data_IF_699541833554
#
_entry.id   IF_699541833554
#
_cell.length_a   1.000
_cell.length_b   1.000
_cell.length_c   1.000
_cell.angle_alpha   90.00
_cell.angle_beta   90.00
_cell.angle_gamma   90.00
#
_symmetry.space_group_name_H-M   'P 1'
#
loop_
_entity.id
_entity.type
_entity.pdbx_description
1 polymer ?
#
# COMPACT_ATOMS: atom_id res chain seq x y z
N UNK A 1 23.92 -5.17 -6.66
CA UNK A 1 24.13 -5.39 -8.16
C UNK A 1 23.19 -4.16 -8.65
N UNK A 2 24.27 -3.51 -9.53
CA UNK A 2 24.05 -2.46 -10.56
C UNK A 2 22.61 -2.25 -11.10
N UNK A 3 21.91 -1.14 -11.37
CA UNK A 3 20.61 -1.21 -12.20
C UNK A 3 21.33 -1.97 -13.63
N UNK A 4 20.24 -2.51 -14.59
CA UNK A 4 20.46 -2.86 -15.50
C UNK A 4 20.18 -1.41 -16.67
N UNK A 5 20.61 -1.38 -18.23
CA UNK A 5 20.71 -0.21 -18.79
C UNK A 5 19.15 0.16 -19.26
N UNK A 6 18.35 -1.09 -19.56
CA UNK A 6 16.63 -0.90 -19.69
C UNK A 6 16.42 -0.60 -18.24
N UNK A 7 16.73 -0.80 -16.91
CA UNK A 7 16.17 -0.47 -15.68
C UNK A 7 16.34 1.08 -15.94
N UNK A 8 17.83 1.64 -15.67
CA UNK A 8 17.85 2.75 -15.80
C UNK A 8 17.61 3.80 -16.46
N UNK A 9 16.99 3.46 -17.86
CA UNK A 9 16.19 3.97 -18.76
C UNK A 9 14.87 4.56 -18.17
N UNK A 10 14.41 3.16 -17.81
CA UNK A 10 12.72 3.24 -17.39
C UNK A 10 12.50 4.02 -15.77
N UNK A 11 13.70 3.69 -14.92
CA UNK A 11 13.31 4.51 -14.14
C UNK A 11 14.21 5.88 -13.97
N UNK A 12 14.80 6.80 -15.07
CA UNK A 12 15.55 7.87 -15.09
C UNK A 12 15.01 9.06 -14.25
N UNK A 13 13.87 8.58 -14.49
CA UNK A 13 12.78 9.99 -13.26
C UNK A 13 12.90 9.53 -12.20
N UNK A 14 13.11 8.63 -11.51
CA UNK A 14 13.49 8.87 -10.03
C UNK A 14 14.88 8.56 -9.94
N UNK A 15 15.78 7.90 -10.73
CA UNK A 15 17.25 8.24 -10.13
C UNK A 15 17.57 9.79 -10.56
N UNK A 16 16.54 10.25 -10.98
CA UNK A 16 17.17 11.86 -11.13
C UNK A 16 16.75 12.53 -9.74
N UNK A 17 15.85 11.80 -9.09
CA UNK A 17 15.02 13.01 -7.63
C UNK A 17 16.04 13.04 -6.61
N UNK A 18 15.92 13.95 -6.39
CA UNK A 18 17.07 13.75 -5.08
C UNK A 18 15.98 13.13 -3.60
N UNK A 19 17.12 12.81 -3.19
CA UNK A 19 16.45 11.59 -2.11
C UNK A 19 16.53 9.96 -2.43
N UNK A 20 16.07 10.10 -3.54
CA UNK A 20 16.08 8.64 -4.08
C UNK A 20 17.54 8.42 -4.84
N UNK A 21 18.04 8.62 -5.93
CA UNK A 21 19.12 8.18 -6.71
C UNK A 21 18.93 7.17 -7.23
N UNK A 22 20.06 6.57 -7.81
CA UNK A 22 20.45 5.12 -8.26
C UNK A 22 20.03 4.31 -7.04
N UNK A 23 21.02 4.33 -5.96
CA UNK A 23 20.94 4.00 -4.76
C UNK A 23 19.61 3.43 -4.29
N UNK A 24 18.80 4.53 -3.80
CA UNK A 24 17.54 4.23 -3.54
C UNK A 24 16.62 3.46 -4.86
N UNK A 25 16.56 3.58 -6.01
CA UNK A 25 15.93 2.75 -7.10
C UNK A 25 16.53 1.41 -7.15
N UNK A 26 17.55 1.04 -6.81
CA UNK A 26 18.18 -0.41 -6.31
C UNK A 26 17.57 -0.67 -4.34
N UNK A 27 17.64 0.23 -3.64
CA UNK A 27 16.79 -0.41 -3.01
C UNK A 27 15.11 -0.92 -2.94
N UNK A 28 14.11 -0.19 -3.96
CA UNK A 28 12.89 -0.29 -4.36
C UNK A 28 12.80 -1.99 -5.20
N UNK A 29 13.91 -1.74 -6.00
CA UNK A 29 14.11 -3.11 -6.71
C UNK A 29 13.89 -3.99 -5.92
N UNK A 30 15.19 -4.24 -4.85
CA UNK A 30 15.30 -5.18 -3.58
C UNK A 30 14.17 -5.49 -2.37
N UNK A 31 13.38 -4.28 -2.96
CA UNK A 31 11.82 -4.28 -1.87
C UNK A 31 10.97 -5.27 -2.22
N UNK A 32 10.19 -5.94 -0.68
CA UNK A 32 9.26 -6.14 -0.56
C UNK A 32 8.00 -5.33 0.09
N UNK A 33 6.67 -5.52 -0.72
CA UNK A 33 5.30 -4.90 0.33
C UNK A 33 4.29 -5.84 -0.09
N UNK A 34 3.89 -6.54 1.16
CA UNK A 34 2.50 -6.87 1.29
C UNK A 34 1.81 -6.11 1.58
N UNK A 35 0.30 -6.12 0.78
CA UNK A 35 -0.71 -5.65 0.84
C UNK A 35 -2.05 -6.41 1.11
N UNK A 36 -2.46 -6.02 2.23
CA UNK A 36 -3.79 -6.77 3.11
C UNK A 36 -5.26 -5.98 2.91
N UNK A 37 -5.86 -6.53 2.47
CA UNK A 37 -7.08 -5.16 2.45
C UNK A 37 -8.62 -5.93 2.65
N UNK A 38 -9.62 -5.80 3.02
CA UNK A 38 -10.85 -6.34 2.91
C UNK A 38 -11.79 -5.75 1.56
N UNK A 39 -12.81 -6.49 0.98
CA UNK A 39 -13.41 -6.40 -0.24
C UNK A 39 -13.68 -4.99 -0.62
N UNK A 40 -14.00 -4.11 0.50
CA UNK A 40 -14.96 -2.74 0.59
C UNK A 40 -13.15 -1.75 0.21
N UNK A 41 -12.48 -2.38 0.42
CA UNK A 41 -10.94 -1.47 0.09
C UNK A 41 -10.05 -1.91 -0.76
N UNK A 42 -10.72 -3.15 -1.51
CA UNK A 42 -10.26 -3.33 -2.82
C UNK A 42 -9.85 -2.47 -4.01
N UNK A 43 -10.55 -1.31 -4.19
CA UNK A 43 -9.93 -0.32 -4.95
C UNK A 43 -8.55 0.40 -4.41
N UNK A 44 -8.65 0.90 -3.01
CA UNK A 44 -7.58 1.35 -2.58
C UNK A 44 -6.49 0.45 -2.55
N UNK A 45 -6.51 -0.84 -2.60
CA UNK A 45 -4.98 -1.58 -2.86
C UNK A 45 -4.69 -1.84 -4.05
N UNK A 46 -5.54 -2.02 -4.97
CA UNK A 46 -5.26 -1.84 -6.93
C UNK A 46 -5.02 -0.43 -6.64
N UNK A 47 -4.97 0.50 -6.45
CA UNK A 47 -4.23 1.69 -6.13
C UNK A 47 -2.77 1.68 -5.96
N UNK A 48 -2.63 1.08 -4.55
CA UNK A 48 -1.58 1.02 -3.88
C UNK A 48 -0.76 0.26 -4.92
N UNK A 49 -0.91 -1.00 -5.25
CA UNK A 49 -0.23 -1.74 -5.84
C UNK A 49 0.62 -1.22 -7.59
N UNK A 50 -0.95 -0.73 -8.09
CA UNK A 50 -0.37 -0.04 -9.78
C UNK A 50 1.01 1.12 -9.27
N UNK A 51 0.52 2.03 -7.59
CA UNK A 51 1.76 3.14 -7.94
C UNK A 51 3.64 2.38 -6.89
N UNK A 52 3.34 0.95 -6.65
CA UNK A 52 3.94 0.17 -6.21
C UNK A 52 4.73 -0.14 -7.39
N UNK A 53 4.57 -1.16 -8.11
CA UNK A 53 5.16 -1.61 -9.06
C UNK A 53 5.18 -0.52 -9.91
N UNK A 54 4.52 0.55 -10.57
CA UNK A 54 5.23 1.38 -11.39
C UNK A 54 6.25 2.35 -10.74
N UNK A 55 6.83 2.53 -9.24
CA UNK A 55 7.96 2.76 -8.83
C UNK A 55 9.17 1.62 -9.20
N UNK A 56 8.58 0.39 -9.43
CA UNK A 56 9.51 -0.41 -9.52
C UNK A 56 9.70 -1.70 -8.23
N UNK A 57 8.87 -1.70 -7.27
CA UNK A 57 9.56 -2.15 -6.30
C UNK A 57 9.21 -3.45 -6.54
N UNK A 58 10.10 -4.42 -6.42
CA UNK A 58 10.96 -6.07 -7.19
C UNK A 58 9.36 -6.58 -6.62
N UNK A 59 8.82 -6.78 -5.50
CA UNK A 59 8.00 -8.15 -4.94
C UNK A 59 6.61 -7.41 -4.16
N UNK A 60 5.40 -7.96 -4.99
CA UNK A 60 4.41 -7.06 -3.84
C UNK A 60 3.19 -8.96 -3.38
N UNK A 61 3.38 -8.65 -2.73
CA UNK A 61 2.35 -9.84 -2.19
C UNK A 61 0.85 -9.09 -2.11
N UNK A 62 -0.49 -9.86 -2.42
CA UNK A 62 -1.44 -9.52 -2.56
C UNK A 62 -2.41 -10.20 -1.64
N UNK A 63 -3.19 -9.95 -0.50
CA UNK A 63 -3.96 -10.77 0.28
C UNK A 63 -4.83 -9.86 0.56
N UNK A 64 -6.09 -10.64 -0.01
CA UNK A 64 -7.17 -10.27 0.15
C UNK A 64 -7.16 -11.18 1.61
N UNK A 65 -8.09 -10.34 2.48
CA UNK A 65 -8.28 -10.80 3.83
C UNK A 65 -9.81 -11.35 4.07
N UNK A 66 -10.72 -11.56 2.84
CA UNK A 66 -11.64 -12.01 3.32
C UNK A 66 -11.98 -13.40 2.36
N UNK A 67 -12.81 -14.14 3.10
CA UNK A 67 -12.86 -15.67 2.33
C UNK A 67 -13.55 -15.77 0.88
N UNK A 68 -13.82 -14.53 0.11
CA UNK A 68 -13.82 -14.74 -1.25
C UNK A 68 -12.34 -14.97 -2.05
N UNK A 69 -12.25 -16.37 -2.93
CA UNK A 69 -11.62 -16.86 -3.76
C UNK A 69 -11.64 -15.61 -4.87
N UNK A 70 -10.50 -14.83 -4.37
CA UNK A 70 -10.53 -13.52 -6.01
C UNK A 70 -10.88 -12.59 -6.09
N UNK A 71 -10.06 -11.62 -7.28
CA UNK A 71 -10.94 -10.25 -7.34
C UNK A 71 -12.37 -10.57 -8.13
N UNK A 72 -13.33 -10.00 -7.06
CA UNK A 72 -14.64 -10.05 -7.80
C UNK A 72 -14.90 -9.51 -9.32
N UNK A 73 -15.49 -10.59 -10.31
CA UNK A 73 -15.46 -10.07 -11.55
C UNK A 73 -16.12 -8.45 -11.34
N UNK A 74 -17.30 -8.24 -10.43
CA UNK A 74 -17.46 -6.33 -10.45
C UNK A 74 -16.49 -5.43 -10.29
N UNK A 75 -15.29 -6.06 -9.93
CA UNK A 75 -14.11 -5.17 -10.04
C UNK A 75 -13.64 -4.04 -11.21
N UNK A 76 -14.14 -2.86 -11.34
CA UNK A 76 -14.24 -2.01 -12.14
C UNK A 76 -12.78 -2.03 -12.85
N UNK A 77 -11.48 -2.54 -11.94
CA UNK A 77 -10.09 -2.07 -12.59
C UNK A 77 -9.80 -3.80 -12.78
N UNK A 78 -10.39 -4.94 -13.06
CA UNK A 78 -10.21 -5.86 -13.12
C UNK A 78 -10.36 -6.24 -14.60
N UNK A 79 -10.95 -5.08 -15.49
CA UNK A 79 -11.05 -4.72 -16.88
C UNK A 79 -9.61 -4.12 -17.10
N UNK A 80 -8.85 -3.16 -16.52
CA UNK A 80 -7.21 -2.36 -16.45
C UNK A 80 -6.38 -3.38 -16.76
N UNK A 81 -6.71 -4.16 -15.52
CA UNK A 81 -6.05 -5.70 -15.79
C UNK A 81 -5.54 -6.27 -16.41
N UNK A 82 -6.84 -6.18 -17.56
CA UNK A 82 -7.18 -7.45 -18.53
C UNK A 82 -7.21 -9.21 -18.18
N UNK A 83 -7.90 -9.27 -17.34
CA UNK A 83 -8.27 -10.20 -16.84
C UNK A 83 -7.80 -10.96 -15.78
N UNK A 84 -6.40 -10.69 -15.56
CA UNK A 84 -5.56 -10.96 -14.92
C UNK A 84 -4.64 -10.04 -14.01
N UNK A 85 -4.30 -10.24 -12.92
CA UNK A 85 -3.43 -8.34 -11.96
C UNK A 85 -1.92 -8.87 -12.61
N UNK A 86 -1.63 -10.61 -12.50
CA UNK A 86 -0.22 -10.57 -12.91
C UNK A 86 0.00 -10.27 -14.20
N UNK A 87 -0.57 -10.24 -15.59
CA UNK A 87 -0.32 -9.60 -16.68
C UNK A 87 -0.59 -8.10 -16.68
N UNK A 88 -1.60 -7.43 -15.93
CA UNK A 88 -1.37 -6.08 -16.14
C UNK A 88 -0.53 -5.50 -15.39
N UNK A 89 -0.16 -6.22 -14.52
CA UNK A 89 1.18 -5.90 -13.64
C UNK A 89 2.65 -5.81 -14.03
N UNK A 90 2.89 -7.07 -15.16
CA UNK A 90 4.16 -7.02 -15.56
C UNK A 90 4.06 -6.35 -17.01
N UNK A 91 2.94 -5.58 -17.44
CA UNK A 91 2.65 -4.92 -18.99
C UNK A 91 2.82 -3.36 -17.83
N UNK A 92 3.02 -3.16 -16.96
CA UNK A 92 2.78 -1.70 -15.79
C UNK A 92 4.61 -1.78 -16.11
N UNK A 93 5.37 -2.78 -14.82
CA UNK A 93 6.33 -3.11 -14.96
C UNK A 93 6.77 -4.79 -15.02
N UNK A 94 7.82 -4.25 -15.89
CA UNK A 94 8.23 -6.01 -16.37
C UNK A 94 9.11 -6.48 -14.26
N UNK A 95 9.69 -5.76 -13.84
CA UNK A 95 10.98 -5.99 -13.06
C UNK A 95 9.92 -6.55 -11.64
N UNK A 96 8.70 -6.17 -11.58
CA UNK A 96 7.47 -6.17 -10.73
C UNK A 96 7.14 -7.43 -10.39
N UNK A 97 7.01 -8.22 -9.58
CA UNK A 97 6.49 -9.40 -9.30
C UNK A 97 4.76 -9.44 -8.52
N UNK A 98 4.04 -9.98 -8.51
CA UNK A 98 2.97 -10.32 -7.82
C UNK A 98 2.57 -11.73 -7.25
N UNK A 99 2.29 -11.92 -6.23
CA UNK A 99 2.17 -13.40 -5.01
C UNK A 99 0.88 -13.10 -4.36
N UNK A 100 0.14 -14.14 -4.96
CA UNK A 100 -0.73 -14.21 -4.15
C UNK A 100 -0.41 -14.69 -2.80
N UNK A 101 -1.63 -14.37 -1.73
CA UNK A 101 -1.38 -14.66 -0.22
C UNK A 101 -2.42 -15.16 0.78
N UNK A 102 -3.22 -16.27 0.98
CA UNK A 102 -3.95 -16.56 1.47
C UNK A 102 -3.50 -15.68 3.16
N UNK A 103 -4.58 -15.38 3.85
CA UNK A 103 -4.76 -15.44 5.42
C UNK A 103 -3.93 -16.86 5.69
N UNK A 104 -3.57 -16.74 6.73
CA UNK A 104 -2.80 -18.22 7.28
C UNK A 104 -1.49 -19.25 6.76
N UNK A 105 -1.66 -18.82 5.09
CA UNK A 105 -0.66 -19.44 4.66
C UNK A 105 0.70 -18.61 4.62
N UNK A 106 1.36 -19.44 4.20
CA UNK A 106 2.84 -18.35 3.99
C UNK A 106 3.88 -17.93 5.24
N UNK A 107 3.68 -18.45 6.72
CA UNK A 107 3.57 -18.33 7.53
C UNK A 107 5.39 -17.71 7.58
N UNK A 108 6.45 -18.35 7.07
CA UNK A 108 7.84 -17.65 7.47
C UNK A 108 8.02 -16.98 6.03
N UNK A 109 7.52 -15.88 5.65
CA UNK A 109 7.81 -14.69 4.23
C UNK A 109 7.82 -13.58 5.25
N UNK A 110 8.81 -12.79 5.35
CA UNK A 110 8.55 -11.32 5.75
C UNK A 110 8.82 -10.47 4.62
N UNK A 111 8.10 -9.57 4.58
CA UNK A 111 8.33 -8.43 3.33
C UNK A 111 8.32 -7.28 4.51
N UNK A 112 9.17 -6.55 3.82
CA UNK A 112 9.86 -5.03 4.23
C UNK A 112 8.69 -4.02 4.38
N UNK A 113 7.95 -4.08 3.73
CA UNK A 113 6.13 -3.23 4.25
C UNK A 113 5.43 -3.72 3.92
N UNK A 114 4.14 -3.76 5.18
CA UNK A 114 2.88 -4.06 5.15
C UNK A 114 1.66 -2.95 4.83
N UNK A 115 0.77 -2.77 3.61
CA UNK A 115 -0.17 -1.78 3.69
C UNK A 115 -1.09 -2.37 4.09
N UNK A 116 -1.98 -2.20 5.19
CA UNK A 116 -3.21 -2.79 6.04
C UNK A 116 -4.75 -1.94 5.54
N UNK A 117 -5.38 -2.26 4.91
CA UNK A 117 -6.74 -1.80 4.70
C UNK A 117 -8.02 -2.39 4.86
N UNK A 118 -8.18 -2.09 6.54
CA UNK A 118 -9.53 -3.16 6.78
C UNK A 118 -10.18 -2.20 8.00
N UNK A 119 -11.20 -1.90 8.52
CA UNK A 119 -11.91 -1.50 9.45
C UNK A 119 -11.58 -2.01 10.92
N UNK A 120 -10.76 -2.66 11.34
CA UNK A 120 -10.39 -3.36 12.67
C UNK A 120 -11.02 -4.75 12.98
N UNK A 121 -11.92 -5.45 11.59
CA UNK A 121 -12.59 -6.62 12.29
C UNK A 121 -12.30 -7.76 11.63
N UNK A 122 -11.89 -8.06 10.81
CA UNK A 122 -11.46 -8.48 9.76
C UNK A 122 -9.55 -9.39 10.11
N UNK A 123 -9.97 -10.95 10.76
CA UNK A 123 -8.49 -11.77 10.74
C UNK A 123 -7.75 -12.04 11.78
N UNK A 124 -6.53 -13.03 12.06
CA UNK A 124 -6.13 -13.19 12.59
C UNK A 124 -4.49 -11.91 12.14
N UNK A 125 -4.39 -10.84 12.97
CA UNK A 125 -3.45 -9.76 12.68
C UNK A 125 -2.44 -9.78 13.14
N UNK A 126 -1.84 -10.17 14.23
CA UNK A 126 -0.51 -10.31 14.74
C UNK A 126 0.39 -11.22 14.10
N UNK A 127 -0.03 -12.35 13.31
CA UNK A 127 0.29 -13.30 12.33
C UNK A 127 0.85 -12.03 11.07
N UNK A 128 0.48 -11.21 10.74
CA UNK A 128 0.48 -10.51 9.73
C UNK A 128 1.45 -9.70 9.85
N UNK A 129 1.12 -8.62 10.94
CA UNK A 129 1.95 -7.96 11.69
C UNK A 129 3.55 -8.64 11.77
N UNK A 130 3.36 -9.76 11.99
CA UNK A 130 4.84 -10.16 12.14
C UNK A 130 5.66 -10.49 11.17
N UNK A 131 5.37 -10.45 10.24
CA UNK A 131 5.59 -10.88 8.79
C UNK A 131 6.16 -9.43 7.78
N UNK A 132 6.13 -8.08 8.35
CA UNK A 132 6.59 -7.12 7.84
C UNK A 132 7.46 -6.31 8.83
N UNK A 133 8.52 -5.30 8.41
CA UNK A 133 9.38 -4.70 8.96
C UNK A 133 8.74 -3.73 9.47
N UNK A 134 8.00 -2.69 8.97
CA UNK A 134 7.04 -1.56 9.34
C UNK A 134 5.84 -2.22 8.70
N UNK A 135 5.01 -1.24 8.82
CA UNK A 135 3.75 -1.07 8.18
C UNK A 135 2.52 0.30 8.57
N UNK A 136 1.69 0.40 7.09
CA UNK A 136 1.31 1.16 7.29
C UNK A 136 -0.40 1.00 7.06
N UNK A 137 -1.39 1.43 7.84
CA UNK A 137 -2.74 1.21 7.70
C UNK A 137 -3.58 2.49 6.96
N UNK A 138 -4.02 2.10 6.31
CA UNK A 138 -5.18 3.34 5.60
C UNK A 138 -6.18 2.79 6.06
N UNK A 139 -7.62 3.82 6.26
CA UNK A 139 -9.15 3.41 6.16
C UNK A 139 -10.10 4.67 5.95
N UNK A 140 -10.85 4.08 4.79
CA UNK A 140 -12.12 5.19 4.07
C UNK A 140 -13.23 4.60 4.63
N UNK A 141 -14.09 5.91 4.80
CA UNK A 141 -15.33 5.98 4.91
C UNK A 141 -16.27 7.19 4.54
N UNK A 142 -16.95 6.87 3.24
CA UNK A 142 -17.67 7.83 2.72
C UNK A 142 -16.73 8.90 1.86
N UNK A 143 -16.74 10.20 2.25
CA UNK A 143 -15.55 10.97 1.50
C UNK A 143 -14.41 11.19 2.11
N UNK A 144 -14.15 10.21 3.30
CA UNK A 144 -12.83 10.55 3.92
C UNK A 144 -11.99 9.66 4.32
N UNK A 145 -10.76 9.77 4.36
CA UNK A 145 -10.42 8.63 4.85
C UNK A 145 -8.89 9.15 5.70
N UNK A 146 -8.01 8.51 6.43
CA UNK A 146 -7.18 8.37 7.65
C UNK A 146 -6.04 7.12 7.26
N UNK A 147 -4.44 7.76 7.22
CA UNK A 147 -3.47 7.17 7.65
C UNK A 147 -2.88 7.17 8.72
N UNK A 148 -2.80 5.58 8.96
CA UNK A 148 -1.89 5.98 10.41
C UNK A 148 -0.02 4.76 10.24
N UNK A 149 0.43 5.27 10.68
CA UNK A 149 2.13 4.71 10.67
C UNK A 149 2.59 3.90 12.24
N UNK A 150 3.15 2.66 11.87
CA UNK A 150 3.09 2.59 13.42
C UNK A 150 4.29 0.99 13.23
N UNK A 151 5.27 1.38 14.13
CA UNK A 151 5.63 -0.37 14.59
C UNK A 151 4.91 -0.97 16.20
N UNK A 152 3.97 -1.51 15.23
CA UNK A 152 3.29 -2.45 16.81
C UNK A 152 1.85 -1.59 16.58
N UNK A 153 0.95 -1.45 17.95
CA UNK A 153 -0.41 -0.89 18.34
C UNK A 153 -1.03 0.42 17.65
N UNK A 154 -1.62 0.31 16.17
CA UNK A 154 -2.16 1.36 15.88
C UNK A 154 -3.18 2.23 16.53
N UNK A 155 -3.04 3.50 16.68
CA UNK A 155 -3.40 4.19 17.39
C UNK A 155 -5.19 4.26 16.58
N UNK A 156 -6.17 4.18 17.16
CA UNK A 156 -7.87 3.94 16.77
C UNK A 156 -7.83 5.40 15.66
N UNK A 157 -8.49 5.51 14.47
CA UNK A 157 -8.59 6.16 13.65
C UNK A 157 -10.32 6.93 14.62
N UNK A 158 -9.41 8.14 14.30
CA UNK A 158 -10.42 9.55 14.72
C UNK A 158 -11.29 9.73 14.84
N UNK A 159 -11.54 9.23 13.39
CA UNK A 159 -12.95 9.53 12.51
C UNK A 159 -14.24 8.52 12.87
N UNK A 160 -15.25 9.33 13.96
CA UNK A 160 -16.20 8.33 14.08
C UNK A 160 -17.75 9.12 12.85
N UNK A 161 -17.98 8.17 12.07
CA UNK A 161 -18.23 8.77 11.25
C UNK A 161 -19.60 8.84 10.78
N UNK A 162 -20.04 10.16 10.60
CA UNK A 162 -21.83 10.91 10.57
C UNK A 162 -22.13 9.79 9.39
N UNK A 163 -22.84 8.56 9.62
CA UNK A 163 -23.20 7.79 8.04
C UNK A 163 -22.59 6.73 7.79
N UNK A 164 -22.41 6.04 8.07
CA UNK A 164 -22.27 4.36 7.79
C UNK A 164 -22.18 4.10 6.13
N UNK A 165 -22.05 5.12 5.16
CA UNK A 165 -21.77 5.29 3.86
C UNK A 165 -20.60 4.29 3.50
N UNK A 166 -20.30 3.45 2.39
CA UNK A 166 -19.63 3.23 1.74
C UNK A 166 -18.31 3.77 0.82
N UNK A 167 -17.13 3.80 1.05
CA UNK A 167 -16.19 5.23 0.45
C UNK A 167 -16.19 4.94 -0.85
N UNK A 168 -16.35 5.99 -1.58
CA UNK A 168 -16.24 6.61 -3.16
C UNK A 168 -14.81 6.26 -3.90
N UNK A 169 -15.13 5.50 -4.99
CA UNK A 169 -13.84 5.44 -6.05
C UNK A 169 -12.54 6.10 -5.50
N UNK A 170 -13.34 7.73 -5.73
CA UNK A 170 -12.02 9.20 -5.36
C UNK A 170 -11.35 8.89 -4.33
N UNK A 171 -11.84 8.77 -2.74
CA UNK A 171 -11.47 8.30 -1.23
C UNK A 171 -10.18 7.15 -1.38
N UNK A 172 -10.66 5.50 -1.94
CA UNK A 172 -9.84 4.85 -1.76
C UNK A 172 -8.75 5.07 -2.72
N UNK A 173 -8.50 5.97 -3.95
CA UNK A 173 -8.02 5.80 -5.59
C UNK A 173 -6.54 7.10 -4.14
N UNK A 174 -7.26 7.55 -3.61
CA UNK A 174 -6.56 9.14 -3.47
C UNK A 174 -5.71 7.77 -1.83
N UNK A 175 -6.72 7.28 -0.77
CA UNK A 175 -5.61 7.00 0.36
C UNK A 175 -4.84 5.52 -0.74
N UNK A 176 -5.20 4.92 -1.80
CA UNK A 176 -4.06 3.90 -1.99
C UNK A 176 -2.54 4.43 -2.83
N UNK A 177 -2.74 5.65 -2.83
CA UNK A 177 -2.09 6.86 -3.81
C UNK A 177 -0.99 7.32 -2.96
N UNK A 178 -1.68 7.50 -1.71
CA UNK A 178 -0.77 8.42 -0.42
C UNK A 178 -0.19 6.85 0.14
N UNK A 179 -0.95 5.79 0.90
CA UNK A 179 -0.33 5.07 1.26
C UNK A 179 1.10 4.49 0.56
N UNK A 180 0.65 4.16 -0.61
CA UNK A 180 1.98 3.53 -1.56
C UNK A 180 3.10 4.96 -1.55
N UNK A 181 2.96 6.03 -1.45
CA UNK A 181 3.75 6.98 -1.65
C UNK A 181 4.82 7.07 -0.40
N UNK A 182 3.78 6.45 0.93
CA UNK A 182 4.39 6.83 2.58
C UNK A 182 5.47 5.51 1.81
N UNK A 183 4.95 4.49 1.81
CA UNK A 183 5.54 3.15 2.18
C UNK A 183 7.02 3.22 1.10
N UNK A 184 6.77 3.90 -0.24
CA UNK A 184 8.29 4.41 -1.43
C UNK A 184 9.03 5.10 -0.43
N UNK A 185 8.63 6.44 0.24
CA UNK A 185 9.67 6.94 0.96
C UNK A 185 10.64 5.89 2.04
N UNK A 186 9.74 5.65 2.52
CA UNK A 186 10.31 4.20 3.93
C UNK A 186 10.85 3.71 3.18
N UNK A 187 10.99 2.91 2.25
CA UNK A 187 11.47 1.93 1.43
C UNK A 187 12.96 2.63 1.17
N UNK A 188 12.75 3.87 0.65
CA UNK A 188 14.43 4.53 0.26
C UNK A 188 14.95 4.66 1.16
N UNK A 189 14.25 5.62 2.70
CA UNK A 189 14.78 6.55 3.57
C UNK A 189 14.77 5.43 4.93
N UNK A 190 15.97 5.01 5.39
CA UNK A 190 16.27 4.02 6.56
C UNK A 190 16.04 5.15 7.87
N UNK A 191 15.90 6.05 7.72
CA UNK A 191 16.43 7.24 8.90
C UNK A 191 15.50 7.90 9.41
N UNK A 192 14.14 7.33 8.84
CA UNK A 192 12.84 7.74 9.53
C UNK A 192 12.16 7.23 10.84
N UNK A 193 12.98 7.37 12.42
CA UNK A 193 12.97 6.80 13.41
C UNK A 193 11.20 7.08 13.64
N UNK A 194 11.08 5.97 14.54
CA UNK A 194 9.22 5.44 14.95
C UNK A 194 8.58 5.69 16.05
N UNK A 195 7.68 6.67 15.67
CA UNK A 195 6.36 6.15 16.91
C UNK A 195 5.09 5.80 15.89
N UNK A 196 4.12 5.33 16.39
CA UNK A 196 2.72 4.95 16.55
C UNK A 196 1.69 6.71 16.60
N UNK A 197 1.63 6.89 15.11
CA UNK A 197 1.02 8.71 14.81
C UNK A 197 -0.08 8.49 13.84
N UNK A 198 -0.97 8.78 14.39
CA UNK A 198 -2.09 9.18 12.72
C UNK A 198 -1.01 10.27 12.42
N UNK A 199 -1.00 10.12 11.02
CA UNK A 199 -0.11 11.17 10.24
C UNK A 199 -0.93 11.86 9.38
N UNK A 200 -2.08 11.47 8.61
CA UNK A 200 -3.16 11.91 8.15
C UNK A 200 -4.35 12.04 7.86
N UNK A 201 -5.62 12.72 7.69
CA UNK A 201 -6.62 12.58 7.44
C UNK A 201 -7.10 13.49 5.99
N UNK A 202 -7.79 13.31 5.30
CA UNK A 202 -8.52 13.62 4.58
C UNK A 202 -9.64 13.51 4.28
N UNK A 203 -10.79 14.55 4.08
CA UNK A 203 -12.24 14.76 3.92
C UNK A 203 -12.87 16.13 2.60
N UNK A 204 -13.21 14.98 1.74
CA UNK A 204 -13.51 15.65 0.27
C UNK A 204 -15.12 16.94 0.55
N UNK A 205 -15.64 15.93 1.79
CA UNK A 205 -17.08 16.83 2.04
C UNK A 205 -16.65 17.94 2.06
N UNK A 206 -15.64 18.49 2.63
CA UNK A 206 -14.92 19.99 3.33
C UNK A 206 -14.34 20.29 2.70
N UNK A 207 -12.97 19.44 1.98
CA UNK A 207 -11.78 20.28 1.65
C UNK A 207 -10.89 20.23 2.22
N UNK A 208 -10.78 19.44 3.11
CA UNK A 208 -10.38 19.12 4.19
C UNK A 208 -9.01 18.38 4.31
N UNK A 209 -8.01 18.75 4.41
CA UNK A 209 -6.55 18.21 4.95
C UNK A 209 -5.80 18.41 5.62
N UNK A 210 -5.86 17.23 6.96
CA UNK A 210 -4.78 17.28 7.73
C UNK A 210 -3.64 16.67 7.75
N UNK A 211 -3.06 17.06 7.86
CA UNK A 211 -1.16 16.17 8.44
C UNK A 211 -0.21 16.56 9.88
N UNK A 212 -0.56 15.39 10.55
CA UNK A 212 -0.36 15.91 11.78
C UNK A 212 1.30 15.40 12.14
N UNK A 213 2.20 15.96 12.02
CA UNK A 213 3.39 15.17 12.71
C UNK A 213 3.78 15.77 13.54
N UNK A 214 3.92 14.12 14.64
CA UNK A 214 3.99 14.34 15.62
C UNK A 214 5.64 13.85 15.48
N UNK A 215 6.16 15.14 15.94
CA UNK A 215 8.09 15.10 16.11
C UNK A 215 7.51 14.88 17.68
N UNK A 216 8.18 13.74 17.79
CA UNK A 216 8.56 13.02 19.29
C UNK A 216 10.03 13.22 19.70
#
# INVERSE_FOLDING_TARGET
>A
MGLSEEQIQRYSRHILLPGVGGGGQERLLASSVLIAFSEDEENAALMALAYLAAAGVGRIGWCPLDESDGMGPESPLSAFYGGSLGNGLKRLNPDSTLVSIRPGEGAGEVFDALIRLDDESAGDFETLESRAKFFIRGVSRGEAGEISEGLGVLEKPGMTPEGGRASTVAVQGALGAWLAARVLRRLVDETDTVGSTAQARFDFSHGLLEARANLS
#
